data_IF_276662077108
#
_entry.id   IF_276662077108
#
_cell.length_a   1.000
_cell.length_b   1.000
_cell.length_c   1.000
_cell.angle_alpha   90.00
_cell.angle_beta   90.00
_cell.angle_gamma   90.00
#
_symmetry.space_group_name_H-M   'P 1'
#
loop_
_entity.id
_entity.type
_entity.pdbx_description
1 polymer ?
#
# COMPACT_ATOMS: atom_id res chain seq x y z
N UNK A 1 -74.29 -23.92 -29.89
CA UNK A 1 -75.05 -22.91 -30.88
C UNK A 1 -74.80 -21.97 -30.48
N UNK A 2 -74.47 -20.85 -31.14
CA UNK A 2 -74.44 -19.37 -31.41
C UNK A 2 -75.47 -18.05 -30.65
N UNK A 3 -75.27 -17.48 -30.00
CA UNK A 3 -75.73 -17.00 -29.18
C UNK A 3 -75.50 -15.02 -29.06
N UNK A 4 -75.63 -14.35 -30.38
CA UNK A 4 -75.32 -12.84 -30.59
C UNK A 4 -76.46 -11.96 -29.86
N UNK A 5 -75.52 -10.69 -29.68
CA UNK A 5 -76.55 -10.03 -29.76
C UNK A 5 -77.42 -9.01 -28.75
N UNK A 6 -76.98 -7.69 -28.92
CA UNK A 6 -77.89 -6.40 -28.44
C UNK A 6 -78.06 -5.70 -27.31
N UNK A 7 -76.75 -4.85 -27.11
CA UNK A 7 -76.95 -3.36 -27.31
C UNK A 7 -77.49 -2.67 -26.77
N UNK A 8 -77.37 -1.70 -25.73
CA UNK A 8 -77.55 -0.37 -26.02
C UNK A 8 -77.22 0.55 -24.56
N UNK A 9 -76.76 1.63 -24.92
CA UNK A 9 -76.50 2.82 -23.89
C UNK A 9 -75.34 3.95 -23.15
N UNK A 10 -74.53 4.08 -24.56
CA UNK A 10 -73.91 5.09 -24.46
C UNK A 10 -74.42 6.42 -23.63
N UNK A 11 -74.03 6.68 -22.59
CA UNK A 11 -73.90 8.29 -22.37
C UNK A 11 -72.53 8.36 -21.75
N UNK A 12 -71.92 9.58 -22.88
CA UNK A 12 -70.75 10.29 -22.75
C UNK A 12 -70.82 11.18 -21.62
N UNK A 13 -69.75 11.09 -20.63
CA UNK A 13 -69.67 12.17 -19.70
C UNK A 13 -68.29 12.22 -19.64
N UNK A 14 -67.64 13.33 -20.90
CA UNK A 14 -65.72 13.37 -20.58
C UNK A 14 -65.91 14.52 -19.69
N UNK A 15 -65.57 14.23 -18.03
CA UNK A 15 -64.57 15.18 -17.30
C UNK A 15 -63.84 15.31 -17.92
N UNK A 16 -62.95 15.73 -18.19
CA UNK A 16 -61.78 16.76 -18.24
C UNK A 16 -61.11 17.04 -16.58
N UNK A 17 -59.86 15.81 -16.76
CA UNK A 17 -59.28 15.79 -15.34
C UNK A 17 -58.11 16.64 -16.01
N UNK A 18 -57.79 17.52 -15.86
CA UNK A 18 -56.33 18.03 -15.41
C UNK A 18 -55.50 17.40 -14.81
N UNK A 19 -54.05 16.81 -15.12
CA UNK A 19 -52.86 16.44 -14.97
C UNK A 19 -52.37 17.57 -14.29
N UNK A 20 -52.13 17.17 -12.85
CA UNK A 20 -51.04 18.14 -12.00
C UNK A 20 -49.84 17.98 -12.66
N UNK A 21 -49.59 19.13 -13.34
CA UNK A 21 -47.02 18.45 -13.70
C UNK A 21 -46.76 18.57 -12.37
N UNK A 22 -46.60 17.67 -11.36
CA UNK A 22 -45.25 17.83 -10.39
C UNK A 22 -43.97 17.59 -11.03
N UNK A 23 -43.58 18.82 -10.75
CA UNK A 23 -42.29 19.31 -11.08
C UNK A 23 -41.17 18.40 -9.99
N UNK A 24 -40.86 17.10 -10.68
CA UNK A 24 -39.52 16.60 -9.56
C UNK A 24 -38.04 17.36 -9.83
N UNK A 25 -37.94 17.64 -8.44
CA UNK A 25 -36.72 17.78 -8.40
C UNK A 25 -35.80 17.23 -8.79
N UNK A 26 -35.11 16.69 -9.88
CA UNK A 26 -34.05 16.09 -10.04
C UNK A 26 -32.83 16.90 -9.67
N UNK A 27 -32.41 16.17 -8.08
CA UNK A 27 -30.94 16.99 -7.25
C UNK A 27 -30.07 16.10 -8.52
N UNK A 28 -29.41 17.41 -9.01
CA UNK A 28 -27.94 17.18 -9.92
C UNK A 28 -26.85 16.89 -8.67
N UNK A 29 -26.57 15.73 -9.00
CA UNK A 29 -25.51 15.26 -8.52
C UNK A 29 -24.90 15.33 -9.34
N UNK A 30 -23.54 16.29 -8.70
CA UNK A 30 -22.50 16.74 -8.80
C UNK A 30 -21.57 16.17 -9.98
N UNK A 31 -22.03 16.47 -10.67
CA UNK A 31 -20.31 15.56 -12.45
C UNK A 31 -19.17 16.28 -11.53
N UNK A 32 -18.22 15.38 -10.69
CA UNK A 32 -16.92 15.46 -10.65
C UNK A 32 -16.45 14.99 -12.02
N UNK A 33 -16.20 16.35 -12.22
CA UNK A 33 -15.45 16.25 -13.70
C UNK A 33 -13.65 15.55 -13.63
N UNK A 34 -13.65 14.44 -13.52
CA UNK A 34 -12.33 14.19 -13.69
C UNK A 34 -11.21 14.23 -14.44
N UNK A 35 -10.96 15.81 -14.66
CA UNK A 35 -9.68 16.33 -15.35
C UNK A 35 -8.39 16.35 -14.73
N UNK A 36 -7.89 15.32 -14.16
CA UNK A 36 -6.19 15.18 -14.65
C UNK A 36 -5.21 14.09 -14.91
N UNK A 37 -4.82 13.39 -15.80
CA UNK A 37 -3.92 12.80 -16.03
C UNK A 37 -3.18 11.68 -15.50
N UNK A 38 -3.71 10.88 -16.32
CA UNK A 38 -3.86 8.96 -16.06
C UNK A 38 -2.28 9.01 -16.14
N UNK A 39 -1.11 9.13 -15.36
CA UNK A 39 -0.35 8.50 -15.20
C UNK A 39 -0.26 7.22 -14.25
N UNK A 40 0.37 6.33 -13.80
CA UNK A 40 0.52 5.44 -12.33
C UNK A 40 0.09 6.09 -11.27
N UNK A 41 -0.82 6.99 -10.81
CA UNK A 41 -0.92 7.71 -10.25
C UNK A 41 -2.05 7.61 -9.20
N UNK A 42 -2.58 6.55 -9.26
CA UNK A 42 -4.16 6.17 -8.44
C UNK A 42 -3.36 5.57 -7.15
N UNK A 43 -2.46 4.88 -7.11
CA UNK A 43 -1.49 3.65 -6.19
C UNK A 43 -0.49 4.72 -5.57
N UNK A 44 -0.52 6.09 -5.50
CA UNK A 44 0.65 6.93 -5.01
C UNK A 44 -0.18 8.14 -4.34
N UNK A 45 -1.52 8.40 -4.65
CA UNK A 45 -1.89 9.72 -4.66
C UNK A 45 -1.68 9.71 -2.95
N UNK A 46 -2.64 11.04 -2.62
CA UNK A 46 -2.85 11.36 -1.06
C UNK A 46 -3.45 9.80 -0.39
N UNK A 47 -3.35 10.19 0.62
CA UNK A 47 -4.27 8.87 1.29
C UNK A 47 -4.38 9.22 3.29
N UNK A 48 -5.48 9.08 3.04
CA UNK A 48 -6.23 9.32 4.81
C UNK A 48 -6.00 7.88 5.43
N UNK A 49 -5.18 8.18 6.57
CA UNK A 49 -4.80 6.82 7.49
C UNK A 49 -5.28 7.30 8.92
N UNK A 50 -6.49 7.31 9.01
CA UNK A 50 -7.14 7.54 10.17
C UNK A 50 -6.29 9.34 10.66
N UNK A 51 -5.90 9.50 11.37
CA UNK A 51 -5.91 11.21 12.32
C UNK A 51 -4.41 11.59 11.22
N UNK A 52 -3.56 10.85 10.61
CA UNK A 52 -2.73 11.49 9.68
C UNK A 52 -3.15 11.13 8.28
N UNK A 53 -2.79 12.19 7.40
CA UNK A 53 -2.97 12.04 5.94
C UNK A 53 -1.31 12.02 5.31
N UNK A 54 -1.00 10.73 4.35
CA UNK A 54 -0.31 10.70 3.43
C UNK A 54 -0.21 11.75 2.25
N UNK A 55 0.77 12.45 2.18
CA UNK A 55 0.56 13.30 0.71
C UNK A 55 1.00 12.37 -0.25
N UNK A 56 0.95 13.08 -1.54
CA UNK A 56 0.60 12.08 -2.91
C UNK A 56 2.57 11.72 -2.91
N UNK A 57 2.85 11.27 -3.40
CA UNK A 57 4.27 11.17 -3.96
C UNK A 57 4.59 11.20 -5.67
N UNK A 58 5.06 12.24 -5.92
CA UNK A 58 5.71 12.28 -7.24
C UNK A 58 6.62 11.32 -7.23
N UNK A 59 6.36 10.26 -8.60
CA UNK A 59 6.95 9.03 -8.94
C UNK A 59 7.55 9.45 -10.42
N UNK A 60 7.33 10.55 -11.04
CA UNK A 60 8.08 11.11 -12.53
C UNK A 60 9.00 10.23 -12.36
N UNK A 61 10.19 10.84 -11.36
CA UNK A 61 11.43 10.42 -11.50
C UNK A 61 11.63 9.39 -10.67
N UNK A 62 10.80 8.60 -10.51
CA UNK A 62 11.00 6.72 -10.10
C UNK A 62 11.31 6.49 -11.23
N UNK A 63 12.19 5.30 -11.10
CA UNK A 63 12.28 3.86 -12.27
C UNK A 63 10.94 3.19 -11.88
N UNK A 64 10.57 3.07 -13.26
CA UNK A 64 9.01 2.33 -13.30
C UNK A 64 9.29 0.47 -12.98
N UNK A 65 10.33 0.34 -12.70
CA UNK A 65 10.42 -1.11 -12.62
C UNK A 65 10.28 -1.45 -10.65
N UNK A 66 10.61 -0.28 -10.14
CA UNK A 66 10.31 0.46 -8.71
C UNK A 66 9.04 0.60 -8.37
N UNK A 67 7.90 0.83 -9.01
CA UNK A 67 7.17 0.98 -8.68
C UNK A 67 6.36 -0.38 -8.20
N UNK A 68 5.14 -0.33 -7.72
CA UNK A 68 4.03 -0.94 -7.13
C UNK A 68 3.70 -1.80 -8.57
N UNK A 69 3.31 -3.26 -8.89
CA UNK A 69 3.30 -3.52 -9.88
C UNK A 69 2.95 -5.33 -9.65
N UNK A 70 1.75 -6.06 -10.14
CA UNK A 70 1.70 -7.28 -9.84
C UNK A 70 2.95 -7.90 -10.94
N UNK A 71 3.34 -8.76 -10.86
CA UNK A 71 4.20 -9.57 -11.71
C UNK A 71 3.84 -11.35 -12.03
N UNK A 72 4.59 -11.48 -12.82
CA UNK A 72 4.82 -13.06 -13.30
C UNK A 72 5.61 -13.83 -11.80
N UNK A 73 5.66 -14.76 -10.95
CA UNK A 73 6.70 -14.59 -9.88
C UNK A 73 6.88 -16.35 -9.76
N UNK A 74 7.30 -17.09 -10.78
CA UNK A 74 7.45 -18.60 -10.38
C UNK A 74 8.13 -18.77 -8.80
N UNK A 75 7.59 -19.43 -8.10
CA UNK A 75 8.16 -19.34 -6.68
C UNK A 75 7.83 -21.17 -6.35
N UNK A 76 8.72 -21.42 -5.52
CA UNK A 76 8.23 -22.70 -4.63
C UNK A 76 8.01 -22.22 -3.13
N UNK A 77 7.71 -20.84 -2.68
CA UNK A 77 7.56 -20.30 -1.71
C UNK A 77 5.62 -20.23 -1.34
N UNK A 78 5.26 -20.40 -0.07
CA UNK A 78 3.28 -20.53 -0.06
C UNK A 78 3.27 -19.39 -0.26
N UNK A 79 1.80 -19.10 -1.19
CA UNK A 79 1.27 -17.84 -1.24
C UNK A 79 1.08 -17.35 0.46
N UNK A 80 0.87 -15.63 0.27
CA UNK A 80 1.46 -15.47 1.58
C UNK A 80 3.02 -14.69 2.35
N UNK A 81 3.86 -15.52 1.71
CA UNK A 81 5.40 -15.60 1.82
C UNK A 81 5.48 -13.97 1.03
N UNK A 82 6.28 -13.11 1.72
CA UNK A 82 7.28 -12.32 1.51
C UNK A 82 8.48 -12.81 1.36
N UNK A 83 8.97 -12.54 -0.51
CA UNK A 83 10.50 -12.65 -0.38
C UNK A 83 11.41 -11.13 -1.02
N UNK A 84 12.28 -11.31 -0.19
CA UNK A 84 13.05 -10.20 -0.40
C UNK A 84 14.20 -10.38 -0.54
N UNK A 85 14.69 -9.78 -2.16
CA UNK A 85 15.61 -9.84 -3.09
C UNK A 85 16.33 -8.77 -2.57
N UNK A 86 17.45 -8.04 -2.01
CA UNK A 86 18.03 -7.45 -1.57
C UNK A 86 19.15 -6.89 -2.38
N UNK A 87 19.49 -7.55 -3.87
CA UNK A 87 19.89 -7.47 -4.86
C UNK A 87 19.68 -7.24 -5.79
N UNK A 88 18.00 -6.97 -6.19
CA UNK A 88 17.48 -6.84 -6.94
C UNK A 88 16.57 -5.40 -6.57
N UNK A 89 16.56 -5.61 -5.56
CA UNK A 89 16.10 -4.39 -4.57
C UNK A 89 14.34 -4.49 -4.99
N UNK A 90 14.22 -5.10 -4.43
CA UNK A 90 12.33 -5.77 -4.54
C UNK A 90 12.22 -6.43 -3.51
N UNK A 91 10.83 -6.29 -3.37
CA UNK A 91 10.24 -7.56 -2.35
C UNK A 91 8.85 -7.88 -3.12
N UNK A 92 8.82 -8.96 -2.82
CA UNK A 92 7.80 -9.61 -3.43
C UNK A 92 6.67 -10.26 -2.48
N UNK A 93 5.17 -10.18 -2.49
CA UNK A 93 4.27 -10.69 -1.80
C UNK A 93 3.66 -11.78 -2.72
N UNK A 94 4.48 -12.98 -2.27
CA UNK A 94 3.75 -14.39 -3.28
C UNK A 94 2.01 -14.17 -3.15
N UNK A 95 1.59 -14.11 -4.43
CA UNK A 95 0.40 -14.33 -4.69
C UNK A 95 -0.56 -15.47 -5.30
N UNK A 96 -1.25 -16.51 -5.78
CA UNK A 96 -1.83 -17.57 -6.14
C UNK A 96 -1.25 -17.27 -7.94
N UNK A 97 -1.24 -18.44 -8.84
CA UNK A 97 -1.65 -18.63 -10.11
C UNK A 97 0.16 -18.12 -10.73
N UNK A 98 0.88 -18.08 -9.95
CA UNK A 98 2.52 -18.11 -10.53
C UNK A 98 2.20 -16.16 -10.74
N UNK A 99 2.34 -15.72 -9.31
CA UNK A 99 2.39 -14.21 -9.50
C UNK A 99 2.61 -13.53 -8.31
N UNK A 100 3.26 -12.45 -8.09
CA UNK A 100 3.32 -12.14 -7.10
C UNK A 100 3.02 -10.59 -7.46
N UNK A 101 2.77 -10.04 -5.84
CA UNK A 101 2.68 -8.31 -5.75
C UNK A 101 4.43 -7.64 -5.41
N UNK A 102 4.67 -7.23 -6.74
CA UNK A 102 6.14 -6.55 -6.35
C UNK A 102 6.17 -5.19 -5.80
N UNK A 103 7.31 -4.57 -5.12
CA UNK A 103 7.48 -3.38 -4.91
C UNK A 103 8.92 -3.44 -4.77
N UNK A 104 9.13 -1.96 -4.88
CA UNK A 104 10.83 -1.26 -4.98
C UNK A 104 10.76 -1.14 -3.29
N UNK A 105 12.15 -1.69 -3.23
CA UNK A 105 12.74 -1.61 -1.94
C UNK A 105 13.57 -0.51 -1.83
N UNK A 106 14.58 0.32 -0.60
CA UNK A 106 15.44 0.63 -0.40
C UNK A 106 16.38 -0.07 0.79
N UNK A 107 17.31 -0.42 0.75
CA UNK A 107 18.19 -1.14 1.76
C UNK A 107 19.13 -0.69 2.22
N UNK A 108 19.04 -0.87 3.54
CA UNK A 108 20.69 -0.16 4.06
C UNK A 108 21.97 -1.17 4.28
N UNK A 109 22.25 -0.79 4.77
CA UNK A 109 24.39 -1.72 4.65
C UNK A 109 23.71 -3.18 5.53
N UNK A 110 22.98 -2.91 6.43
CA UNK A 110 22.44 -3.71 7.54
C UNK A 110 21.93 -4.36 7.06
N UNK A 111 20.86 -4.14 6.38
CA UNK A 111 19.80 -4.99 5.11
C UNK A 111 20.84 -6.24 4.30
N UNK A 112 21.98 -5.56 4.27
CA UNK A 112 23.04 -6.75 3.23
C UNK A 112 23.48 -8.20 4.29
N UNK A 113 23.32 -7.66 5.90
CA UNK A 113 23.97 -8.36 6.87
C UNK A 113 22.76 -9.80 6.81
N UNK A 114 21.50 -9.35 6.35
CA UNK A 114 20.49 -10.34 6.82
C UNK A 114 20.25 -11.21 5.46
N UNK A 115 20.57 -12.79 5.59
CA UNK A 115 19.85 -13.42 4.57
C UNK A 115 19.27 -14.45 5.17
N UNK A 116 18.15 -15.18 4.84
CA UNK A 116 17.52 -16.28 4.80
C UNK A 116 16.03 -16.03 5.57
N UNK A 117 15.48 -16.89 6.68
CA UNK A 117 13.70 -17.05 6.81
C UNK A 117 14.08 -16.31 7.89
N UNK A 118 12.80 -15.68 8.27
CA UNK A 118 12.75 -14.71 9.19
C UNK A 118 10.34 -15.09 9.22
N UNK A 119 9.85 -14.76 10.35
CA UNK A 119 8.48 -14.50 10.00
C UNK A 119 8.46 -13.16 11.05
N UNK A 120 7.31 -12.42 10.48
CA UNK A 120 6.48 -11.32 11.03
C UNK A 120 5.89 -11.42 12.66
N UNK A 121 6.38 -11.02 13.56
CA UNK A 121 5.68 -11.30 14.74
C UNK A 121 5.14 -10.30 15.45
N UNK A 122 5.21 -9.45 14.96
CA UNK A 122 4.61 -7.53 15.30
C UNK A 122 4.59 -6.94 14.17
N UNK A 123 3.42 -6.22 14.19
CA UNK A 123 3.16 -5.10 13.31
C UNK A 123 2.61 -3.84 13.83
N UNK A 124 3.06 -2.64 13.82
CA UNK A 124 2.53 -1.64 14.21
C UNK A 124 2.62 -0.14 13.23
N UNK A 125 1.16 0.33 13.24
CA UNK A 125 1.18 1.17 12.66
C UNK A 125 1.24 2.83 13.56
N UNK A 126 2.10 3.84 12.85
CA UNK A 126 2.62 4.95 13.11
C UNK A 126 3.67 4.76 14.23
N UNK A 127 4.44 3.97 13.93
CA UNK A 127 5.47 3.55 15.30
C UNK A 127 6.49 4.74 15.84
N UNK A 128 6.65 4.00 17.04
CA UNK A 128 7.64 4.99 17.48
C UNK A 128 9.10 4.47 17.09
N UNK A 129 9.86 5.63 17.18
CA UNK A 129 11.20 5.26 16.45
C UNK A 129 12.29 6.10 17.48
N UNK A 130 13.64 5.35 17.69
CA UNK A 130 14.30 5.35 18.88
C UNK A 130 15.87 5.58 17.94
N UNK A 131 16.60 6.67 17.63
CA UNK A 131 18.25 6.19 17.09
C UNK A 131 18.97 5.10 17.42
N UNK A 132 19.93 4.65 16.87
CA UNK A 132 20.69 3.68 17.43
C UNK A 132 21.72 3.97 17.99
N UNK A 133 22.26 3.64 18.98
CA UNK A 133 23.51 4.28 19.72
C UNK A 133 24.62 4.67 18.89
N UNK A 134 24.50 3.43 17.44
CA UNK A 134 25.38 3.64 16.33
C UNK A 134 25.48 4.64 15.50
N UNK A 135 23.74 4.96 15.54
CA UNK A 135 23.63 6.28 14.75
C UNK A 135 23.84 7.74 15.41
N UNK A 136 23.74 7.38 16.66
CA UNK A 136 23.87 8.46 17.88
C UNK A 136 25.48 9.00 17.62
N UNK A 137 26.28 7.53 17.66
CA UNK A 137 27.85 8.05 17.88
C UNK A 137 28.21 8.37 16.65
N UNK A 138 27.39 8.42 15.40
CA UNK A 138 28.21 8.53 14.32
C UNK A 138 27.81 10.03 13.68
N UNK A 139 27.08 10.31 14.30
CA UNK A 139 26.36 11.69 13.56
C UNK A 139 25.18 12.63 14.80
N UNK A 140 26.20 12.42 16.24
CA UNK A 140 25.33 13.05 17.33
C UNK A 140 24.46 14.52 17.10
N UNK A 141 25.10 15.46 16.65
CA UNK A 141 24.39 16.76 16.49
C UNK A 141 22.82 16.31 15.54
N UNK A 142 22.76 15.23 14.79
CA UNK A 142 21.83 14.87 14.05
C UNK A 142 21.27 13.84 15.16
N UNK A 143 21.46 13.18 15.60
CA UNK A 143 20.33 12.22 16.07
C UNK A 143 20.25 12.06 18.02
N UNK A 144 21.61 12.82 18.56
CA UNK A 144 21.66 13.11 20.00
C UNK A 144 20.00 13.73 20.49
N UNK A 145 19.44 14.60 19.87
CA UNK A 145 18.34 15.14 20.13
C UNK A 145 17.01 14.24 20.04
N UNK A 146 17.26 13.34 19.48
CA UNK A 146 15.88 12.28 19.67
C UNK A 146 16.26 10.99 20.36
N UNK A 147 17.48 11.18 21.23
CA UNK A 147 17.81 9.90 22.21
C UNK A 147 16.41 9.43 23.13
N UNK A 148 15.56 10.24 23.33
CA UNK A 148 14.24 10.28 23.71
C UNK A 148 13.01 9.67 22.94
N UNK A 149 13.34 8.95 21.56
CA UNK A 149 12.75 8.82 20.48
C UNK A 149 12.15 9.72 19.87
N UNK A 150 10.97 9.18 18.76
CA UNK A 150 10.03 10.02 18.10
C UNK A 150 8.36 9.40 18.05
N UNK A 151 7.78 10.12 18.21
CA UNK A 151 6.68 9.52 18.23
C UNK A 151 6.02 9.44 16.66
N UNK A 152 4.97 8.27 16.26
CA UNK A 152 4.31 7.97 15.03
C UNK A 152 4.08 9.38 14.63
N UNK A 153 4.28 9.77 13.42
CA UNK A 153 3.65 10.55 12.55
C UNK A 153 4.67 10.64 11.30
N UNK A 154 4.19 11.89 10.27
CA UNK A 154 4.70 11.76 8.92
C UNK A 154 5.89 12.11 8.97
N UNK A 155 6.94 12.60 9.55
CA UNK A 155 8.19 13.11 9.58
C UNK A 155 8.93 11.90 10.44
N UNK A 156 8.78 10.73 10.94
CA UNK A 156 8.75 9.97 11.46
C UNK A 156 9.54 8.62 10.18
N UNK A 157 10.61 8.38 10.50
CA UNK A 157 11.89 7.61 9.60
C UNK A 157 11.10 6.52 9.18
N UNK A 158 10.70 5.74 10.16
CA UNK A 158 9.90 4.26 9.88
C UNK A 158 8.75 4.52 9.14
N UNK A 159 8.28 5.81 8.89
CA UNK A 159 6.85 5.87 7.97
C UNK A 159 6.00 5.47 8.88
N UNK A 160 4.63 5.30 7.73
CA UNK A 160 3.10 4.94 8.89
C UNK A 160 2.87 3.39 9.11
N UNK A 161 4.25 2.32 8.59
CA UNK A 161 4.04 0.98 8.99
C UNK A 161 4.72 0.49 9.27
N UNK A 162 5.29 -0.63 10.66
CA UNK A 162 6.54 -1.14 10.67
C UNK A 162 6.07 -2.82 11.03
N UNK A 163 7.04 -3.28 10.04
CA UNK A 163 6.72 -4.98 10.36
C UNK A 163 7.97 -5.65 10.60
N UNK A 164 7.92 -6.20 12.02
CA UNK A 164 9.21 -6.66 13.02
C UNK A 164 9.41 -8.08 12.41
N UNK A 165 10.35 -8.75 12.47
CA UNK A 165 11.29 -9.83 11.56
C UNK A 165 11.89 -10.68 12.77
N UNK A 166 11.20 -12.07 13.32
CA UNK A 166 11.80 -12.60 13.80
C UNK A 166 12.61 -14.26 13.43
N UNK A 167 13.28 -14.52 14.47
CA UNK A 167 13.97 -15.85 13.98
C UNK A 167 14.02 -16.89 15.44
N UNK A 168 12.62 -17.70 15.57
CA UNK A 168 12.04 -18.58 16.82
C UNK A 168 11.63 -17.23 17.38
N UNK A 169 11.92 -17.39 18.70
CA UNK A 169 11.54 -15.73 19.61
C UNK A 169 12.49 -14.77 19.93
N UNK A 170 13.63 -14.97 18.73
CA UNK A 170 14.35 -13.68 18.35
C UNK A 170 14.19 -12.51 17.80
N UNK A 171 13.70 -11.39 18.36
CA UNK A 171 13.76 -10.38 17.33
C UNK A 171 15.32 -9.84 16.79
N UNK A 172 14.83 -10.22 14.98
CA UNK A 172 16.25 -10.04 14.25
C UNK A 172 16.69 -8.59 14.48
N UNK A 173 16.13 -7.27 14.73
CA UNK A 173 16.31 -6.30 14.63
C UNK A 173 16.27 -5.54 13.66
N UNK A 174 15.47 -6.28 12.45
CA UNK A 174 15.48 -6.16 11.04
C UNK A 174 13.71 -6.15 11.07
N UNK A 175 13.55 -5.22 10.26
CA UNK A 175 12.21 -4.50 9.79
C UNK A 175 11.53 -4.14 8.00
N UNK A 176 10.65 -4.63 7.85
CA UNK A 176 10.23 -3.71 6.84
C UNK A 176 9.67 -2.53 7.08
N UNK A 177 9.49 -1.73 6.34
CA UNK A 177 9.00 0.01 7.14
C UNK A 177 8.80 0.77 5.81
N UNK A 178 8.20 1.98 6.56
CA UNK A 178 7.98 3.31 5.33
C UNK A 178 9.19 4.26 5.02
N UNK A 179 9.12 5.40 4.44
CA UNK A 179 10.28 6.09 4.59
C UNK A 179 9.71 7.43 4.36
N UNK A 180 9.81 8.01 5.00
CA UNK A 180 10.23 9.98 4.69
C UNK A 180 11.16 10.50 2.93
N UNK A 181 11.97 9.84 2.65
CA UNK A 181 12.88 9.95 1.58
C UNK A 181 12.17 9.20 0.62
N UNK A 182 11.47 8.70 -0.39
CA UNK A 182 10.73 7.93 -1.07
C UNK A 182 11.80 8.21 -2.30
N UNK A 183 12.79 9.14 -2.36
CA UNK A 183 13.72 9.17 -3.69
C UNK A 183 14.61 8.40 -3.27
N UNK A 184 14.49 7.64 -2.20
CA UNK A 184 16.07 6.42 -2.04
C UNK A 184 15.82 5.18 -2.17
N UNK A 185 14.47 5.05 -2.95
CA UNK A 185 13.81 3.55 -3.21
C UNK A 185 14.34 3.14 -4.47
N UNK A 186 15.19 1.76 -4.57
CA UNK A 186 15.85 1.66 -5.81
C UNK A 186 17.24 1.59 -5.42
N UNK A 187 17.64 2.44 -4.31
CA UNK A 187 19.16 2.48 -4.17
C UNK A 187 19.61 1.79 -2.73
N UNK A 188 21.11 1.83 -2.33
CA UNK A 188 21.47 1.28 -1.35
C UNK A 188 22.08 2.30 -0.48
N UNK A 189 21.33 3.16 0.05
CA UNK A 189 21.99 4.45 0.66
C UNK A 189 21.75 4.64 2.43
N UNK A 190 20.92 3.71 2.81
CA UNK A 190 20.86 3.87 4.36
C UNK A 190 21.88 2.69 5.18
N UNK A 191 21.32 3.25 6.66
CA UNK A 191 22.00 2.47 7.30
C UNK A 191 21.32 1.31 8.50
N UNK A 192 19.98 1.29 7.49
CA UNK A 192 18.90 0.55 7.97
C UNK A 192 18.15 -0.71 7.18
N UNK A 193 17.40 -0.97 7.48
CA UNK A 193 16.12 -2.07 7.82
C UNK A 193 15.89 -1.93 6.12
N UNK A 194 14.87 -3.06 5.57
CA UNK A 194 13.97 -2.80 4.55
C UNK A 194 12.76 -1.61 4.66
N UNK A 195 13.07 -0.72 3.41
CA UNK A 195 12.29 0.53 2.73
C UNK A 195 11.39 0.45 1.92
N UNK A 196 10.07 0.65 2.04
CA UNK A 196 9.06 0.74 1.30
C UNK A 196 9.28 2.37 1.04
N UNK A 197 8.20 2.79 -0.04
CA UNK A 197 7.36 4.17 -0.12
C UNK A 197 5.91 4.14 0.72
N UNK A 198 5.27 4.95 1.20
CA UNK A 198 4.43 4.65 2.35
C UNK A 198 3.37 4.48 1.75
N UNK A 199 2.99 5.16 0.73
CA UNK A 199 1.86 3.98 0.02
C UNK A 199 2.20 2.53 -0.53
N UNK A 200 3.00 2.45 -0.16
CA UNK A 200 3.22 0.81 -0.48
C UNK A 200 3.31 -0.17 0.70
N UNK A 201 3.97 0.24 1.64
CA UNK A 201 4.42 0.05 3.05
C UNK A 201 2.88 -0.07 3.91
N UNK A 202 1.77 0.47 3.43
CA UNK A 202 0.87 0.40 3.69
C UNK A 202 -0.03 -0.38 3.11
N UNK A 203 -0.28 -0.96 1.72
CA UNK A 203 -0.77 -1.72 1.19
C UNK A 203 -0.04 -3.00 1.60
N UNK A 204 1.43 -3.12 1.61
CA UNK A 204 1.73 -4.36 2.22
C UNK A 204 1.46 -4.84 3.41
N UNK A 205 1.07 -3.91 4.16
CA UNK A 205 0.74 -3.88 5.40
C UNK A 205 -0.15 -4.88 5.93
N UNK A 206 -1.49 -4.20 4.84
CA UNK A 206 -3.15 -4.35 4.80
C UNK A 206 -3.27 -5.95 4.26
N UNK A 207 -2.07 -6.73 3.47
CA UNK A 207 -2.23 -7.44 3.17
C UNK A 207 -1.59 -8.91 3.62
N UNK A 208 -0.53 -8.87 4.62
CA UNK A 208 0.19 -9.46 5.39
C UNK A 208 -0.21 -9.15 6.83
N UNK A 209 0.16 -10.62 7.44
CA UNK A 209 -0.54 -11.36 8.79
C UNK A 209 0.45 -11.21 10.14
N UNK A 210 0.49 -11.46 10.84
CA UNK A 210 0.97 -11.76 12.24
C UNK A 210 1.33 -13.29 11.82
N UNK A 211 2.37 -14.04 11.29
CA UNK A 211 2.88 -15.08 11.21
C UNK A 211 3.37 -15.35 10.10
N UNK A 212 2.92 -13.93 9.47
CA UNK A 212 3.47 -14.16 7.48
C UNK A 212 5.04 -14.71 7.46
N UNK A 213 5.56 -15.58 6.55
CA UNK A 213 6.77 -16.12 6.34
C UNK A 213 7.81 -14.60 5.83
N UNK A 214 8.80 -14.39 5.58
CA UNK A 214 9.64 -13.68 5.07
C UNK A 214 10.89 -14.55 4.75
N UNK A 215 11.11 -14.26 3.53
CA UNK A 215 12.86 -14.90 2.94
C UNK A 215 13.38 -13.86 2.51
N UNK A 216 14.68 -13.86 2.77
CA UNK A 216 15.55 -12.44 2.65
C UNK A 216 16.50 -13.37 1.79
N UNK A 217 16.88 -12.82 -0.01
CA UNK A 217 17.74 -13.48 -0.74
C UNK A 217 18.78 -12.26 -1.38
N UNK A 218 19.67 -13.00 -1.72
CA UNK A 218 21.25 -11.85 -2.25
C UNK A 218 21.16 -12.03 -3.45
N UNK A 219 20.63 -13.23 -4.36
CA UNK A 219 20.85 -13.31 -5.62
C UNK A 219 20.57 -12.84 -6.94
N UNK A 220 19.78 -11.80 -6.50
CA UNK A 220 19.65 -10.82 -7.52
C UNK A 220 18.47 -11.95 -8.79
N UNK A 221 17.48 -12.42 -8.28
CA UNK A 221 16.64 -13.58 -9.42
C UNK A 221 16.14 -12.97 -10.43
N UNK A 222 16.93 -12.98 -11.30
CA UNK A 222 15.87 -12.37 -12.70
C UNK A 222 14.92 -13.44 -12.87
N UNK A 223 13.61 -12.94 -12.90
CA UNK A 223 12.49 -13.46 -12.93
C UNK A 223 12.69 -15.01 -14.47
N UNK A 224 12.61 -15.90 -13.85
CA UNK A 224 12.65 -16.69 -15.02
C UNK A 224 11.04 -17.51 -15.14
#
# INVERSE_FOLDING_TARGET
>A
MTGFGGSRGLRLLALLMLPAVLAGCASSGGMVSSTGFGGPSASYAELNDGEHTLPAIDVSGIDSAMLRQRVAYRTKEPVGTIVVDTAARHLYLVEGDGKAMRYGIGVGKAGLAFAGAAVIKRKAEWPHWTPTENMMNREPARYRKMAGGMEGGIDNPLGPRAMYLYQGDRDTMFRIHGTTEPETIGHAVSSGCIRLMNQDVVDLYNRVKIGSRVVVIQSGRAES
#
